data_IF_480356811455
#
_entry.id   IF_480356811455
#
_cell.length_a   1.000
_cell.length_b   1.000
_cell.length_c   1.000
_cell.angle_alpha   90.00
_cell.angle_beta   90.00
_cell.angle_gamma   90.00
#
_symmetry.space_group_name_H-M   'P 1'
#
loop_
_entity.id
_entity.type
_entity.pdbx_description
1 polymer ?
#
# COMPACT_ATOMS: atom_id res chain seq x y z
N UNK A 1 -13.78 -4.07 -15.48
CA UNK A 1 -13.30 -3.87 -14.63
C UNK A 1 -12.28 -4.22 -14.10
N UNK A 2 -10.92 -3.00 -13.13
CA UNK A 2 -10.05 -3.42 -13.39
C UNK A 2 -8.71 -3.89 -11.96
N UNK A 3 -8.55 -4.89 -12.01
CA UNK A 3 -7.62 -5.05 -10.46
C UNK A 3 -6.46 -4.60 -11.07
N UNK A 4 -5.46 -3.67 -10.73
CA UNK A 4 -4.22 -3.35 -10.56
C UNK A 4 -3.60 -4.23 -9.04
N UNK A 5 -2.45 -5.10 -9.74
CA UNK A 5 -1.58 -5.78 -8.57
C UNK A 5 -0.19 -5.10 -9.06
N UNK A 6 0.29 -4.42 -7.60
CA UNK A 6 1.80 -4.40 -7.56
C UNK A 6 2.22 -5.00 -6.36
N UNK A 7 3.73 -3.80 -5.97
CA UNK A 7 4.63 -4.36 -5.05
C UNK A 7 4.24 -3.31 -4.00
N UNK A 8 5.15 -2.96 -2.77
CA UNK A 8 5.49 -1.99 -2.23
C UNK A 8 7.11 -1.42 -2.36
N UNK A 9 7.23 -0.68 -3.78
CA UNK A 9 8.71 -0.23 -3.90
C UNK A 9 8.80 -1.21 -4.62
N UNK A 10 9.75 -0.34 -5.70
CA UNK A 10 10.81 -1.24 -6.98
C UNK A 10 12.18 -1.16 -6.85
N UNK A 11 12.64 -0.18 -5.83
CA UNK A 11 14.30 -0.24 -6.19
C UNK A 11 14.78 -1.24 -4.86
N UNK A 12 14.68 -2.58 -4.53
CA UNK A 12 15.60 -3.13 -3.66
C UNK A 12 17.57 -4.39 -4.10
N UNK A 13 17.70 -4.13 -3.78
CA UNK A 13 19.27 -4.67 -4.49
C UNK A 13 18.92 -6.29 -4.13
N UNK A 14 18.28 -6.78 -3.81
CA UNK A 14 18.05 -8.19 -2.90
C UNK A 14 17.13 -8.68 -3.75
N UNK A 15 16.22 -7.73 -5.14
CA UNK A 15 15.80 -8.12 -6.17
C UNK A 15 16.79 -8.61 -7.26
N UNK A 16 18.10 -8.08 -7.28
CA UNK A 16 19.09 -8.38 -8.23
C UNK A 16 19.30 -9.94 -8.20
N UNK A 17 19.19 -10.49 -9.40
CA UNK A 17 19.49 -11.54 -9.26
C UNK A 17 17.94 -12.62 -9.53
N UNK A 18 17.23 -12.43 -8.33
CA UNK A 18 15.63 -13.50 -8.16
C UNK A 18 14.89 -12.61 -9.07
N UNK A 19 14.71 -11.12 -8.90
CA UNK A 19 13.62 -10.75 -10.27
C UNK A 19 14.91 -9.30 -11.32
N UNK A 20 15.44 -8.93 -10.92
CA UNK A 20 16.09 -8.17 -11.73
C UNK A 20 17.67 -8.85 -12.20
N UNK A 21 17.42 -8.52 -13.59
CA UNK A 21 18.73 -9.06 -14.01
C UNK A 21 19.83 -9.01 -13.42
N UNK A 22 21.76 -9.60 -13.16
CA UNK A 22 22.15 -9.40 -12.78
C UNK A 22 23.20 -8.26 -13.11
N UNK A 23 22.68 -7.69 -14.05
CA UNK A 23 23.34 -6.52 -15.05
C UNK A 23 22.61 -5.60 -14.76
N UNK A 24 21.81 -5.54 -14.11
CA UNK A 24 21.11 -4.68 -13.76
C UNK A 24 21.41 -3.79 -12.50
N UNK A 25 22.22 -4.17 -11.81
CA UNK A 25 22.95 -4.22 -10.56
C UNK A 25 23.38 -2.56 -10.51
N UNK A 26 24.00 -2.41 -11.55
CA UNK A 26 24.50 -0.41 -11.30
C UNK A 26 23.63 0.32 -12.49
N UNK A 27 22.39 -0.34 -12.92
CA UNK A 27 21.41 0.30 -13.65
C UNK A 27 19.72 0.60 -13.21
N UNK A 28 20.22 1.65 -12.30
CA UNK A 28 18.44 1.46 -10.87
C UNK A 28 17.25 1.92 -12.08
N UNK A 29 18.36 2.89 -12.75
CA UNK A 29 17.53 3.87 -13.42
C UNK A 29 16.54 3.43 -14.01
N UNK A 30 16.84 2.47 -14.79
CA UNK A 30 16.13 1.34 -15.62
C UNK A 30 14.80 0.33 -15.11
N UNK A 31 15.18 0.51 -13.43
CA UNK A 31 14.18 -0.47 -12.56
C UNK A 31 13.14 -0.72 -12.89
N UNK A 32 12.77 1.15 -12.49
CA UNK A 32 10.85 1.07 -13.09
C UNK A 32 10.38 0.36 -14.17
N UNK A 33 11.38 0.67 -15.26
CA UNK A 33 10.89 0.33 -16.52
C UNK A 33 10.66 -1.56 -16.94
N UNK A 34 12.24 -1.83 -15.99
CA UNK A 34 11.53 -3.60 -15.79
C UNK A 34 10.43 -3.94 -15.14
N UNK A 35 10.21 -3.41 -13.92
CA UNK A 35 9.12 -3.50 -12.96
C UNK A 35 7.71 -3.10 -13.63
N UNK A 36 7.78 -2.40 -15.01
CA UNK A 36 6.25 -2.06 -15.87
C UNK A 36 6.12 -3.41 -16.25
N UNK A 37 6.99 -3.36 -16.92
CA UNK A 37 6.55 -4.65 -17.94
C UNK A 37 5.87 -6.08 -17.00
N UNK A 38 5.88 -6.10 -15.88
CA UNK A 38 5.25 -7.53 -15.31
C UNK A 38 4.50 -6.45 -14.19
N UNK A 39 4.06 -5.33 -14.03
CA UNK A 39 3.33 -4.55 -12.88
C UNK A 39 2.54 -3.45 -13.62
N UNK A 40 1.08 -3.41 -13.32
CA UNK A 40 0.03 -2.12 -14.04
C UNK A 40 0.59 -0.54 -12.60
N UNK A 41 0.99 -1.31 -11.73
CA UNK A 41 0.69 -0.59 -10.34
C UNK A 41 2.43 -0.47 -8.88
N UNK A 42 2.33 1.04 -8.88
CA UNK A 42 3.17 0.27 -7.84
C UNK A 42 3.49 1.64 -6.63
N UNK A 43 3.22 0.83 -5.24
CA UNK A 43 3.18 1.70 -3.74
C UNK A 43 4.82 2.18 -3.95
N UNK A 44 4.81 3.71 -3.53
CA UNK A 44 5.64 4.69 -3.19
C UNK A 44 5.96 4.96 -1.67
N UNK A 45 6.33 4.06 -1.18
CA UNK A 45 7.02 4.25 0.63
C UNK A 45 7.43 4.85 0.65
N UNK A 46 9.29 5.72 -0.10
CA UNK A 46 10.21 6.42 -0.04
C UNK A 46 8.90 7.86 0.85
N UNK A 47 8.12 8.47 0.58
CA UNK A 47 7.65 9.95 0.08
C UNK A 47 6.71 9.82 1.89
N UNK A 48 6.74 8.04 2.30
CA UNK A 48 6.52 8.27 3.88
C UNK A 48 7.99 9.12 4.53
N UNK A 49 8.86 8.54 4.30
CA UNK A 49 10.33 9.36 4.86
C UNK A 49 10.94 10.36 4.81
N UNK A 50 10.75 10.77 3.26
CA UNK A 50 10.91 11.99 2.82
C UNK A 50 10.14 12.65 1.54
N UNK A 51 9.77 13.87 1.59
CA UNK A 51 8.97 14.91 0.55
C UNK A 51 9.69 14.54 -0.44
N UNK A 52 9.25 14.21 -1.81
CA UNK A 52 10.24 14.41 -3.13
C UNK A 52 9.96 15.34 -3.76
N UNK A 53 11.30 15.99 -4.27
CA UNK A 53 11.19 17.24 -4.68
C UNK A 53 10.82 17.51 -6.47
N UNK A 54 10.31 18.33 -6.39
CA UNK A 54 9.77 18.44 -8.07
C UNK A 54 10.34 17.69 -9.29
N UNK A 55 11.70 17.65 -9.42
CA UNK A 55 12.53 16.73 -10.29
C UNK A 55 12.46 15.85 -9.94
N UNK A 56 12.01 14.74 -8.62
CA UNK A 56 11.71 13.67 -9.03
C UNK A 56 10.16 13.08 -9.32
N UNK A 57 9.23 13.52 -8.79
CA UNK A 57 7.80 13.66 -9.31
C UNK A 57 7.74 13.68 -10.88
N UNK A 58 8.86 14.81 -11.37
CA UNK A 58 8.76 14.99 -12.79
C UNK A 58 9.40 13.42 -13.35
N UNK A 59 10.29 12.95 -13.00
CA UNK A 59 10.57 11.77 -13.10
C UNK A 59 9.95 10.80 -13.34
N UNK A 60 8.88 10.16 -12.43
CA UNK A 60 7.95 9.60 -11.85
C UNK A 60 6.90 9.40 -13.08
N UNK A 61 6.40 10.71 -13.33
CA UNK A 61 5.28 11.32 -14.20
C UNK A 61 6.18 10.93 -15.87
N UNK A 62 7.14 10.94 -16.46
CA UNK A 62 7.96 10.79 -17.68
C UNK A 62 8.08 9.26 -17.47
N UNK A 63 8.81 8.41 -16.28
CA UNK A 63 8.61 6.81 -16.19
C UNK A 63 7.47 6.56 -16.74
N UNK A 64 6.49 6.38 -16.00
CA UNK A 64 5.15 6.30 -15.83
C UNK A 64 4.00 6.56 -17.38
N UNK A 65 4.80 7.77 -17.72
CA UNK A 65 4.08 7.44 -19.18
C UNK A 65 4.67 6.89 -20.35
N UNK A 66 5.65 6.40 -20.09
CA UNK A 66 6.56 5.31 -21.16
C UNK A 66 6.41 3.38 -20.37
N UNK A 67 5.95 3.82 -19.57
CA UNK A 67 5.80 2.63 -19.16
C UNK A 67 4.13 2.12 -19.55
N UNK A 68 3.08 3.09 -19.40
CA UNK A 68 2.11 2.93 -20.28
C UNK A 68 0.59 1.85 -19.18
N UNK A 69 0.13 2.53 -19.03
CA UNK A 69 -1.44 2.15 -18.60
C UNK A 69 -0.74 1.84 -16.88
N UNK A 70 0.06 2.27 -16.33
CA UNK A 70 0.81 2.36 -14.93
C UNK A 70 0.31 3.51 -14.24
N UNK A 71 0.19 3.29 -12.90
CA UNK A 71 -0.33 4.15 -11.73
C UNK A 71 0.75 3.60 -10.50
N UNK A 72 1.14 5.17 -9.91
CA UNK A 72 1.48 5.14 -8.61
C UNK A 72 0.47 5.23 -7.31
N UNK A 73 1.07 4.44 -6.34
CA UNK A 73 -0.38 4.62 -4.96
C UNK A 73 0.78 5.44 -4.24
N UNK A 74 0.64 6.23 -3.38
CA UNK A 74 1.86 6.95 -2.67
C UNK A 74 1.15 7.05 -1.17
N UNK A 75 2.46 6.65 -0.12
CA UNK A 75 2.10 6.80 1.58
C UNK A 75 2.55 8.44 1.68
N UNK A 76 1.51 8.91 2.40
CA UNK A 76 1.63 10.15 2.90
C UNK A 76 2.94 9.81 3.98
N UNK A 77 3.65 11.60 4.25
CA UNK A 77 4.61 11.48 5.02
C UNK A 77 4.24 11.55 6.20
N UNK A 78 5.11 10.62 7.15
CA UNK A 78 5.06 10.16 8.50
C UNK A 78 4.69 11.41 9.67
N UNK A 79 5.18 12.72 9.25
CA UNK A 79 4.57 13.70 10.30
C UNK A 79 3.18 13.94 10.14
N UNK A 80 2.75 13.50 8.68
CA UNK A 80 1.46 13.59 9.02
C UNK A 80 0.86 12.53 10.03
N UNK A 81 0.98 11.12 9.51
CA UNK A 81 0.14 9.59 10.28
C UNK A 81 1.06 9.31 11.69
N UNK A 82 2.08 9.75 12.04
CA UNK A 82 2.75 9.60 12.84
C UNK A 82 3.39 10.35 13.66
N UNK A 83 3.07 11.81 13.43
CA UNK A 83 3.51 12.91 14.28
C UNK A 83 2.06 14.02 14.48
N UNK A 84 1.69 13.99 13.82
CA UNK A 84 0.48 15.49 13.96
C UNK A 84 -0.65 14.58 14.29
N UNK A 85 -1.48 13.58 13.41
CA UNK A 85 -2.27 12.84 14.02
C UNK A 85 -2.15 12.14 15.36
N UNK A 86 -1.12 11.62 15.86
CA UNK A 86 -0.52 11.30 17.29
C UNK A 86 -0.84 12.47 18.09
N UNK A 87 0.04 13.73 17.80
CA UNK A 87 -0.37 14.56 18.91
C UNK A 87 -1.96 14.97 18.86
N UNK A 88 -2.98 14.78 17.89
CA UNK A 88 -4.35 15.15 17.81
C UNK A 88 -4.43 16.71 16.95
N UNK A 89 -3.39 16.33 16.10
CA UNK A 89 -3.57 18.10 15.90
C UNK A 89 -3.95 17.51 13.92
N UNK A 90 -5.38 18.01 14.20
CA UNK A 90 -5.88 17.46 12.85
C UNK A 90 -5.51 18.44 11.59
N UNK A 91 -5.84 19.91 12.07
CA UNK A 91 -5.70 21.17 11.67
C UNK A 91 -3.76 21.04 10.42
N UNK A 92 -2.76 21.33 11.76
CA UNK A 92 -1.40 20.63 11.12
C UNK A 92 -1.49 19.33 10.42
N UNK A 93 -1.69 18.57 10.25
CA UNK A 93 -1.93 17.23 9.67
C UNK A 93 -2.69 17.64 8.46
N UNK A 94 -3.65 18.40 8.25
CA UNK A 94 -4.41 18.29 6.75
C UNK A 94 -3.29 19.50 6.09
N UNK A 95 -2.79 20.28 6.88
CA UNK A 95 -1.79 21.57 6.38
C UNK A 95 -0.56 20.68 5.07
N UNK A 96 -0.22 19.59 6.47
CA UNK A 96 1.01 19.00 5.42
C UNK A 96 0.46 17.77 4.29
N UNK A 97 -0.85 17.85 4.24
CA UNK A 97 -1.30 16.73 3.32
C UNK A 97 -1.60 17.66 1.83
N UNK A 98 -2.23 18.77 2.59
CA UNK A 98 -2.21 19.70 1.38
C UNK A 98 -1.41 19.96 0.60
N UNK A 99 -0.70 20.71 1.34
CA UNK A 99 1.18 20.86 0.32
C UNK A 99 1.43 19.37 -0.04
N UNK A 100 0.97 18.47 0.29
CA UNK A 100 1.68 16.79 -0.38
C UNK A 100 0.26 17.23 -1.59
N UNK A 101 -0.82 17.03 -1.74
CA UNK A 101 -1.50 16.90 -2.40
C UNK A 101 -1.02 17.96 -3.75
N UNK A 102 -0.85 18.98 -3.43
CA UNK A 102 -0.18 19.97 -4.33
C UNK A 102 1.07 19.88 -4.75
N UNK A 103 2.15 19.37 -4.25
CA UNK A 103 3.52 18.96 -4.95
C UNK A 103 3.86 18.18 -5.91
N UNK A 104 2.51 16.79 -4.99
CA UNK A 104 3.26 15.66 -5.50
C UNK A 104 2.50 14.64 -6.09
N UNK A 105 0.87 14.82 -5.34
CA UNK A 105 -0.27 13.85 -6.15
C UNK A 105 -0.68 14.84 -7.21
N UNK A 106 -0.68 15.90 -7.57
CA UNK A 106 -1.48 16.71 -8.42
C UNK A 106 -0.71 16.69 -9.63
N UNK A 107 0.66 16.86 -9.84
CA UNK A 107 1.33 16.21 -11.14
C UNK A 107 1.13 14.98 -11.38
N UNK A 108 0.82 13.70 -10.32
CA UNK A 108 0.79 12.35 -11.24
C UNK A 108 -0.98 12.25 -11.33
N UNK A 109 -1.60 12.76 -10.97
CA UNK A 109 -3.04 12.93 -11.24
C UNK A 109 -3.42 13.50 -12.71
N UNK A 110 -2.97 14.97 -12.64
CA UNK A 110 -3.12 15.71 -14.47
C UNK A 110 -2.37 14.78 -15.46
N UNK A 111 -1.28 13.51 -14.95
CA UNK A 111 -0.60 13.16 -15.50
C UNK A 111 -1.67 11.69 -16.11
N UNK A 112 -2.91 11.24 -15.14
CA UNK A 112 -3.65 10.05 -15.09
C UNK A 112 -2.73 8.80 -14.09
N UNK A 113 -1.44 9.10 -13.51
CA UNK A 113 -0.33 8.23 -13.60
C UNK A 113 -0.67 8.19 -11.98
N UNK A 114 -1.80 9.03 -11.17
CA UNK A 114 -2.09 8.74 -9.39
C UNK A 114 -3.06 7.31 -9.27
N UNK A 115 -2.74 6.63 -8.40
CA UNK A 115 -3.50 5.61 -7.90
C UNK A 115 -4.06 5.55 -6.71
N UNK A 116 -3.67 5.35 -5.58
CA UNK A 116 -4.35 5.46 -4.11
C UNK A 116 -3.53 6.64 -3.49
N UNK A 117 -4.11 7.31 -2.64
CA UNK A 117 -3.33 7.98 -0.92
C UNK A 117 -3.29 7.31 0.15
N UNK A 118 -2.37 6.57 0.20
CA UNK A 118 -2.37 5.55 1.65
C UNK A 118 -2.08 6.24 2.56
N UNK A 119 -3.35 6.76 3.43
CA UNK A 119 -2.45 6.79 5.13
C UNK A 119 -2.58 5.71 5.71
N UNK A 120 -1.57 5.23 5.94
CA UNK A 120 -0.94 4.40 7.12
C UNK A 120 -1.05 5.21 8.61
N UNK A 121 -2.01 5.11 9.59
CA UNK A 121 -2.04 5.32 10.55
C UNK A 121 -0.43 4.88 11.77
N UNK A 122 -0.24 5.44 12.26
CA UNK A 122 0.76 4.96 13.15
C UNK A 122 0.16 3.80 14.26
N UNK A 123 0.68 3.00 14.93
CA UNK A 123 0.08 2.13 16.21
C UNK A 123 -0.25 2.73 17.30
N UNK A 124 0.33 3.90 17.18
CA UNK A 124 0.19 4.97 18.73
C UNK A 124 -0.43 6.24 18.37
N UNK A 125 -1.60 6.16 17.23
CA UNK A 125 -2.61 6.77 17.32
C UNK A 125 -3.89 5.99 17.53
N UNK A 126 -4.33 5.86 18.46
CA UNK A 126 -5.01 5.04 19.45
C UNK A 126 -6.83 5.33 19.36
N UNK A 127 -7.52 4.81 19.21
CA UNK A 127 -9.00 5.49 19.09
C UNK A 127 -9.16 5.53 20.57
N UNK A 128 -9.55 7.07 21.04
CA UNK A 128 -9.61 7.32 22.17
C UNK A 128 -10.47 8.48 22.34
N UNK A 129 -11.39 8.61 23.49
CA UNK A 129 -12.42 9.26 23.62
C UNK A 129 -12.31 9.47 25.17
N UNK A 130 -11.67 10.93 25.25
CA UNK A 130 -11.18 11.02 26.92
C UNK A 130 -11.10 12.53 27.01
N UNK A 131 -10.92 13.46 28.00
CA UNK A 131 -10.45 15.34 28.70
C UNK A 131 -9.40 15.61 27.76
N UNK A 132 -8.74 14.71 26.99
CA UNK A 132 -7.61 14.92 26.08
C UNK A 132 -7.98 14.95 24.69
N UNK A 133 -9.30 14.69 23.89
CA UNK A 133 -10.02 14.69 23.13
C UNK A 133 -10.48 13.58 22.37
N UNK A 134 -11.44 13.23 21.50
CA UNK A 134 -11.63 12.18 20.68
C UNK A 134 -10.74 12.17 19.00
N UNK A 135 -10.50 10.79 19.32
CA UNK A 135 -9.16 10.49 17.71
C UNK A 135 -10.29 10.42 16.73
N UNK A 136 -11.47 10.02 17.08
CA UNK A 136 -12.67 10.20 15.72
C UNK A 136 -13.19 11.45 15.56
N UNK A 137 -12.98 12.32 16.17
CA UNK A 137 -13.34 13.79 16.03
C UNK A 137 -11.81 14.12 14.81
N UNK A 138 -10.71 14.14 15.82
CA UNK A 138 -9.91 14.34 14.52
C UNK A 138 -9.38 13.57 13.46
N UNK A 139 -10.05 12.67 13.73
CA UNK A 139 -9.99 11.67 12.05
C UNK A 139 -10.73 11.89 10.79
N UNK A 140 -12.25 12.73 11.60
CA UNK A 140 -12.92 13.52 10.55
C UNK A 140 -12.92 14.66 10.16
N UNK A 141 -11.93 15.64 11.41
CA UNK A 141 -11.52 16.97 10.60
C UNK A 141 -10.39 16.94 9.93
N UNK A 142 -9.46 15.99 9.75
CA UNK A 142 -8.22 15.75 9.25
C UNK A 142 -8.57 15.68 7.80
N UNK A 143 -9.65 14.19 7.83
CA UNK A 143 -10.08 13.84 6.01
C UNK A 143 -10.71 14.89 5.66
N UNK A 144 -11.83 15.92 6.43
CA UNK A 144 -12.41 17.11 6.14
C UNK A 144 -11.33 17.99 5.37
N UNK A 145 -10.07 18.23 5.73
CA UNK A 145 -9.09 19.35 4.95
C UNK A 145 -8.41 18.49 4.01
N UNK A 146 -9.17 17.50 3.89
CA UNK A 146 -8.27 17.05 1.90
C UNK A 146 -9.24 16.99 0.77
N UNK A 147 -8.57 17.08 -0.02
CA UNK A 147 -9.65 16.63 -1.46
C UNK A 147 -10.26 15.25 -2.10
N UNK A 148 -10.59 14.59 -0.73
CA UNK A 148 -11.41 13.56 -1.12
C UNK A 148 -12.22 13.27 -1.72
N UNK A 149 -12.43 14.34 -2.48
CA UNK A 149 -13.28 14.02 -4.01
C UNK A 149 -12.62 14.11 -4.98
N UNK A 150 -11.37 14.43 -5.13
CA UNK A 150 -10.42 13.71 -6.10
C UNK A 150 -9.38 13.39 -6.20
N UNK A 151 -9.22 12.76 -4.94
CA UNK A 151 -7.76 12.12 -5.06
C UNK A 151 -8.23 10.65 -3.80
N UNK A 152 -7.98 9.23 -4.15
CA UNK A 152 -8.27 8.26 -3.75
C UNK A 152 -7.93 7.85 -2.88
N UNK A 153 -8.11 8.46 -1.66
CA UNK A 153 -7.37 8.17 -0.53
C UNK A 153 -8.00 6.60 0.32
N UNK A 154 -6.77 5.89 1.29
CA UNK A 154 -6.99 4.89 1.80
C UNK A 154 -6.88 5.06 3.07
N UNK A 155 -7.43 4.79 4.08
CA UNK A 155 -6.87 4.89 5.63
C UNK A 155 -6.55 3.44 6.00
N UNK A 156 -5.18 2.85 6.84
CA UNK A 156 -4.78 1.74 7.19
C UNK A 156 -4.61 1.66 8.65
N UNK A 157 -5.86 0.95 9.40
CA UNK A 157 -5.76 1.16 10.78
C UNK A 157 -4.34 0.05 11.37
N UNK A 158 -3.69 0.73 12.64
CA UNK A 158 -2.30 -0.86 12.99
C UNK A 158 -2.78 -0.57 14.21
N UNK A 159 -3.74 -0.34 15.17
CA UNK A 159 -3.77 -0.28 16.38
C UNK A 159 -5.58 -0.90 16.85
N UNK A 160 -5.02 -2.23 17.31
CA UNK A 160 -6.27 -2.61 17.66
C UNK A 160 -7.87 -2.43 18.82
N UNK A 161 -7.53 -0.68 19.32
CA UNK A 161 -8.31 -0.05 19.60
C UNK A 161 -9.17 0.37 18.46
N UNK A 162 -9.00 0.31 16.69
CA UNK A 162 -9.81 0.73 15.77
C UNK A 162 -10.75 -0.31 15.61
N UNK A 163 -10.44 -1.48 15.79
CA UNK A 163 -12.11 -2.99 16.10
C UNK A 163 -13.00 -2.46 16.60
N UNK A 164 -14.09 -3.44 16.46
CA UNK A 164 -15.30 -3.49 16.88
C UNK A 164 -14.85 -3.80 18.55
N UNK A 165 -16.12 -4.33 19.24
CA UNK A 165 -15.51 -5.46 20.41
C UNK A 165 -15.26 -6.43 20.10
N UNK A 166 -15.58 -7.30 19.10
CA UNK A 166 -15.60 -8.22 18.69
C UNK A 166 -14.33 -8.59 18.10
N UNK A 167 -13.40 -7.62 17.62
CA UNK A 167 -12.11 -7.44 17.22
C UNK A 167 -12.36 -8.00 16.18
N UNK A 168 -13.42 -7.66 15.13
CA UNK A 168 -13.10 -8.67 13.88
C UNK A 168 -13.39 -7.65 12.84
N UNK A 169 -13.55 -6.53 13.10
CA UNK A 169 -13.78 -5.12 12.23
C UNK A 169 -13.52 -4.01 12.75
N UNK A 170 -13.51 -3.27 11.55
CA UNK A 170 -12.80 -1.83 11.99
C UNK A 170 -14.48 -0.91 12.95
N UNK A 171 -14.27 -0.33 13.90
CA UNK A 171 -15.16 0.59 14.47
C UNK A 171 -16.38 1.03 13.99
N UNK A 172 -17.14 1.18 14.10
CA UNK A 172 -18.61 1.40 13.06
C UNK A 172 -18.13 2.91 13.05
N UNK A 173 -17.94 3.39 13.79
CA UNK A 173 -18.02 5.24 13.84
C UNK A 173 -16.90 5.34 12.99
N UNK A 174 -15.62 4.82 12.87
CA UNK A 174 -14.37 4.98 12.41
C UNK A 174 -14.65 4.75 10.48
N UNK A 175 -15.61 3.30 10.68
CA UNK A 175 -15.70 3.69 8.74
C UNK A 175 -16.92 4.35 8.81
N UNK A 176 -18.08 5.00 9.61
CA UNK A 176 -18.82 6.26 9.02
C UNK A 176 -18.05 7.49 8.54
N UNK A 177 -17.10 7.70 9.23
CA UNK A 177 -16.22 8.45 9.12
C UNK A 177 -15.39 8.70 7.55
N UNK A 178 -15.20 7.26 7.33
CA UNK A 178 -14.55 7.50 6.11
C UNK A 178 -15.62 6.65 4.97
N UNK A 179 -16.58 6.24 5.05
CA UNK A 179 -17.97 6.14 4.33
C UNK A 179 -18.50 8.03 3.78
N UNK A 180 -18.50 8.65 4.45
CA UNK A 180 -18.80 10.30 4.77
C UNK A 180 -17.90 10.89 3.64
N UNK A 181 -16.91 10.28 3.78
CA UNK A 181 -15.38 11.75 3.14
C UNK A 181 -15.41 10.45 1.71
N UNK A 182 -16.37 9.37 1.72
CA UNK A 182 -15.47 8.26 0.24
C UNK A 182 -13.83 8.12 0.48
N UNK A 183 -13.83 7.60 1.49
CA UNK A 183 -12.08 7.23 1.79
C UNK A 183 -12.09 5.96 1.82
N UNK A 184 -11.63 5.07 1.15
CA UNK A 184 -11.76 3.76 1.40
C UNK A 184 -10.82 2.87 2.83
N UNK A 185 -11.19 2.24 3.56
CA UNK A 185 -10.70 1.23 4.44
C UNK A 185 -9.59 0.39 3.73
N UNK A 186 -8.20 0.38 4.31
CA UNK A 186 -7.49 -0.47 4.17
C UNK A 186 -7.58 -2.33 4.72
N UNK A 187 -8.04 -3.06 3.82
CA UNK A 187 -8.00 -4.58 3.72
C UNK A 187 -6.80 -4.66 4.25
N UNK A 188 -6.53 -5.36 5.16
CA UNK A 188 -4.68 -5.86 5.88
C UNK A 188 -4.71 -7.47 5.73
N UNK A 189 -3.78 -7.97 5.19
CA UNK A 189 -3.00 -9.28 5.43
C UNK A 189 -2.01 -9.17 6.21
N UNK A 190 -2.00 -9.03 7.81
CA UNK A 190 -0.89 -8.63 8.58
C UNK A 190 -0.76 -9.43 10.08
N UNK A 191 0.01 -9.96 10.28
CA UNK A 191 0.41 -10.47 11.88
C UNK A 191 -0.41 -9.76 13.06
N UNK A 192 -1.27 -10.39 13.56
CA UNK A 192 -2.03 -9.79 14.83
C UNK A 192 -2.98 -8.81 14.66
N UNK A 193 -3.56 -8.58 13.46
CA UNK A 193 -4.19 -7.56 13.20
C UNK A 193 -5.29 -8.70 12.16
N UNK A 194 -6.79 -8.84 12.38
CA UNK A 194 -7.75 -9.03 11.84
C UNK A 194 -8.09 -9.00 10.32
N UNK A 195 -8.01 -10.02 9.66
CA UNK A 195 -8.65 -9.63 8.19
C UNK A 195 -10.09 -9.08 7.70
N UNK A 196 -10.35 -7.81 7.29
CA UNK A 196 -11.39 -6.82 8.01
C UNK A 196 -12.15 -7.20 6.35
N UNK A 197 -13.43 -7.03 6.18
CA UNK A 197 -14.49 -6.86 5.25
C UNK A 197 -15.40 -5.70 4.82
N UNK A 198 -15.16 -4.70 5.59
CA UNK A 198 -15.81 -3.54 5.19
C UNK A 198 -15.19 -2.33 4.36
N UNK A 199 -15.97 -2.18 2.92
CA UNK A 199 -16.17 -1.22 2.15
C UNK A 199 -16.55 0.13 2.58
N UNK A 200 -15.41 1.67 2.36
CA UNK A 200 -15.83 2.56 2.63
C UNK A 200 -16.13 3.62 1.55
N UNK A 201 -15.64 2.91 0.42
CA UNK A 201 -15.33 3.73 -1.04
C UNK A 201 -15.98 2.71 -2.10
N UNK A 202 -15.67 3.48 -2.98
CA UNK A 202 -16.03 2.83 -5.01
C UNK A 202 -14.44 2.03 -5.43
N UNK A 203 -13.91 2.07 -4.63
CA UNK A 203 -12.15 1.74 -4.90
C UNK A 203 -12.20 0.80 -3.02
N UNK A 204 -11.21 -0.07 -3.72
CA UNK A 204 -10.86 -1.30 -2.49
C UNK A 204 -9.57 -1.57 -2.96
N UNK A 205 -8.56 -1.30 -1.62
CA UNK A 205 -7.54 -1.48 -1.34
C UNK A 205 -6.89 -2.56 -0.53
N UNK A 206 -6.23 -3.70 -1.08
CA UNK A 206 -5.84 -4.53 0.10
C UNK A 206 -3.74 -4.42 0.09
N UNK A 207 -3.10 -4.82 1.12
CA UNK A 207 -2.13 -4.91 1.62
C UNK A 207 -1.64 -6.50 2.11
N UNK A 208 -0.61 -6.70 1.61
CA UNK A 208 0.03 -8.61 1.84
C UNK A 208 1.32 -7.83 2.56
N UNK A 209 1.59 -7.77 4.13
CA UNK A 209 2.66 -7.64 4.54
C UNK A 209 3.54 -9.01 5.49
N UNK A 210 2.66 -9.90 4.79
CA UNK A 210 3.42 -11.52 5.34
C UNK A 210 2.99 -12.06 6.71
N UNK A 211 3.28 -13.50 6.88
CA UNK A 211 2.74 -13.57 8.40
C UNK A 211 3.51 -14.21 8.88
N UNK A 212 4.97 -13.57 9.33
CA UNK A 212 5.76 -13.72 9.97
C UNK A 212 5.75 -13.26 11.63
N UNK A 213 4.92 -13.80 12.33
CA UNK A 213 4.73 -13.48 13.55
C UNK A 213 5.53 -13.60 14.92
N UNK A 214 6.76 -14.68 14.52
CA UNK A 214 7.75 -14.54 15.64
C UNK A 214 8.85 -13.57 15.32
N UNK A 215 9.04 -12.77 14.36
CA UNK A 215 10.03 -12.06 14.17
C UNK A 215 8.77 -10.50 13.82
N UNK A 216 7.80 -10.32 13.63
CA UNK A 216 6.89 -9.23 13.89
C UNK A 216 7.15 -8.48 15.05
N UNK A 217 7.03 -8.83 16.11
CA UNK A 217 6.42 -8.53 17.37
C UNK A 217 7.97 -8.60 18.33
N UNK A 218 9.02 -9.25 17.94
CA UNK A 218 10.08 -9.25 18.72
C UNK A 218 10.73 -7.77 18.49
N UNK A 219 11.07 -7.79 20.28
CA UNK A 219 12.05 -6.96 20.83
C UNK A 219 13.63 -6.88 20.43
N UNK A 220 13.71 -8.35 19.95
CA UNK A 220 15.35 -8.89 20.01
C UNK A 220 15.08 -8.48 17.79
N UNK A 221 16.37 -7.88 18.07
CA UNK A 221 16.53 -7.30 16.85
C UNK A 221 18.04 -8.46 16.06
N UNK A 222 17.52 -9.73 15.54
CA UNK A 222 18.73 -10.49 15.59
C UNK A 222 19.76 -9.95 14.34
N UNK A 223 21.15 -10.31 14.59
CA UNK A 223 22.02 -9.22 13.65
C UNK A 223 21.22 -9.47 12.25
N UNK A 224 21.44 -8.21 11.27
CA UNK A 224 20.97 -8.09 10.02
C UNK A 224 19.80 -6.57 10.09
N UNK A 225 19.71 -6.90 8.56
CA UNK A 225 18.53 -6.10 8.29
C UNK A 225 16.72 -6.14 9.06
N UNK A 226 16.48 -6.08 10.33
CA UNK A 226 15.27 -6.38 10.82
C UNK A 226 13.58 -6.17 10.03
N UNK A 227 13.90 -4.90 9.25
CA UNK A 227 13.14 -4.76 8.20
C UNK A 227 12.75 -5.75 7.69
N UNK A 228 13.71 -5.80 6.41
CA UNK A 228 13.69 -7.18 5.64
C UNK A 228 13.24 -8.33 6.62
N UNK A 229 13.69 -8.64 7.71
CA UNK A 229 13.15 -10.26 8.35
C UNK A 229 11.66 -9.79 8.61
N UNK A 230 11.22 -8.56 8.88
CA UNK A 230 9.75 -8.48 8.89
C UNK A 230 8.87 -8.85 7.62
N UNK A 231 8.89 -8.99 6.83
CA UNK A 231 8.79 -8.40 5.30
C UNK A 231 9.08 -9.71 4.48
N UNK A 232 10.15 -10.55 4.87
CA UNK A 232 10.42 -11.52 4.18
C UNK A 232 9.66 -12.75 4.49
N UNK A 233 8.82 -13.04 3.59
CA UNK A 233 7.45 -14.18 3.94
C UNK A 233 7.10 -14.26 2.20
N UNK A 234 6.74 -15.56 2.09
CA UNK A 234 6.63 -16.12 0.67
C UNK A 234 5.33 -16.96 0.89
N UNK A 235 4.06 -16.41 0.89
CA UNK A 235 2.89 -16.64 0.85
C UNK A 235 2.43 -18.00 -0.50
N UNK A 236 1.88 -19.21 0.25
CA UNK A 236 1.13 -20.30 -0.49
C UNK A 236 0.88 -20.08 -1.59
N UNK A 237 0.24 -20.74 -2.35
CA UNK A 237 -1.05 -20.77 -2.92
C UNK A 237 -2.34 -20.71 -2.10
N UNK A 238 -2.31 -21.89 -0.98
CA UNK A 238 -3.05 -22.05 -0.50
C UNK A 238 -3.62 -20.84 0.28
N UNK A 239 -2.67 -20.17 1.45
CA UNK A 239 -3.12 -19.08 1.48
C UNK A 239 -3.49 -18.08 1.21
N UNK A 240 -2.72 -18.18 -0.13
CA UNK A 240 -3.36 -16.89 -1.60
C UNK A 240 -5.23 -17.15 -1.97
N UNK A 241 -5.23 -18.43 -1.64
CA UNK A 241 -6.80 -19.13 -2.49
C UNK A 241 -7.85 -18.36 -1.87
N UNK A 242 -8.41 -18.35 -0.53
CA UNK A 242 -9.17 -17.51 0.00
C UNK A 242 -8.99 -15.96 -0.25
N UNK A 243 -8.20 -15.63 -0.52
CA UNK A 243 -7.97 -13.95 -1.25
C UNK A 243 -8.37 -13.72 -2.51
N UNK A 244 -8.47 -14.84 -3.50
CA UNK A 244 -9.28 -14.66 -4.80
C UNK A 244 -10.72 -14.52 -4.39
N UNK A 245 -10.98 -15.64 -3.82
CA UNK A 245 -12.79 -14.96 -3.93
C UNK A 245 -13.17 -14.50 -3.01
N UNK A 246 -12.66 -13.55 -2.03
CA UNK A 246 -12.87 -12.50 -1.59
C UNK A 246 -12.36 -11.07 -2.56
N UNK A 247 -11.46 -10.89 -3.23
CA UNK A 247 -11.12 -9.94 -4.30
C UNK A 247 -12.35 -10.36 -5.35
N UNK A 248 -12.70 -11.14 -5.90
CA UNK A 248 -13.96 -11.70 -7.04
C UNK A 248 -15.50 -10.90 -5.75
N UNK A 249 -15.35 -11.08 -4.47
CA UNK A 249 -16.30 -10.78 -4.01
C UNK A 249 -16.44 -9.03 -3.83
N UNK A 250 -15.16 -8.85 -3.34
CA UNK A 250 -15.10 -7.04 -3.46
C UNK A 250 -15.30 -6.48 -5.36
N UNK A 251 -14.96 -7.31 -6.06
CA UNK A 251 -15.47 -6.82 -7.27
C UNK A 251 -16.49 -7.24 -8.07
N UNK A 252 -17.64 -7.68 -7.37
CA UNK A 252 -18.88 -6.91 -7.51
C UNK A 252 -19.23 -5.79 -6.93
N UNK A 253 -19.03 -5.25 -6.32
CA UNK A 253 -18.95 -3.99 -5.24
C UNK A 253 -18.30 -3.10 -5.56
N UNK A 254 -17.26 -3.01 -5.66
CA UNK A 254 -16.31 -1.65 -6.27
C UNK A 254 -16.36 -1.44 -7.59
N UNK A 255 -15.40 -0.68 -7.93
CA UNK A 255 -15.15 -0.35 -9.37
C UNK A 255 -13.71 -0.38 -10.08
N UNK A 256 -12.65 -0.81 -8.57
CA UNK A 256 -11.57 -1.23 -8.65
C UNK A 256 -10.60 -1.38 -7.37
N UNK A 257 -10.05 -2.21 -7.65
CA UNK A 257 -9.36 -3.23 -6.95
C UNK A 257 -7.81 -2.67 -6.87
N UNK A 258 -7.08 -2.34 -5.92
CA UNK A 258 -5.70 -2.03 -6.00
C UNK A 258 -5.06 -2.99 -4.63
N UNK A 259 -4.13 -3.62 -5.40
CA UNK A 259 -3.41 -4.53 -4.47
C UNK A 259 -2.25 -4.42 -4.56
N UNK A 260 -1.26 -4.19 -3.43
CA UNK A 260 0.23 -4.12 -2.66
C UNK A 260 0.54 -5.19 -2.08
N UNK A 261 1.43 -5.75 -2.49
CA UNK A 261 2.41 -6.76 -1.60
C UNK A 261 3.48 -5.93 -1.11
N UNK A 262 3.54 -5.69 0.14
CA UNK A 262 4.54 -5.66 1.44
C UNK A 262 5.73 -6.36 1.48
N UNK A 263 5.28 -8.00 1.44
CA UNK A 263 6.63 -8.94 1.84
C UNK A 263 7.31 -8.91 0.48
N UNK A 264 8.03 -7.83 0.52
CA UNK A 264 9.10 -7.61 -0.38
C UNK A 264 10.23 -8.07 0.01
N UNK A 265 10.81 -8.73 0.58
CA UNK A 265 12.51 -9.87 0.85
C UNK A 265 12.62 -11.00 -0.01
N UNK A 266 13.80 -10.35 -0.46
CA UNK A 266 14.34 -11.17 -1.84
C UNK A 266 13.12 -11.27 -2.73
N UNK A 267 12.67 -10.29 -3.28
CA UNK A 267 11.66 -10.44 -4.27
C UNK A 267 10.50 -11.14 -4.17
N UNK A 268 10.33 -11.92 -3.14
CA UNK A 268 8.93 -12.62 -2.53
C UNK A 268 7.63 -11.91 -3.02
N UNK A 269 7.60 -10.61 -2.72
CA UNK A 269 6.61 -10.07 -3.50
C UNK A 269 6.07 -9.93 -4.79
N UNK A 270 7.35 -10.08 -5.31
CA UNK A 270 7.29 -9.93 -7.02
C UNK A 270 6.26 -11.57 -7.31
N UNK A 271 7.34 -12.91 -6.84
CA UNK A 271 6.52 -13.68 -6.40
C UNK A 271 4.85 -14.43 -6.64
N UNK A 272 4.27 -13.71 -5.20
CA UNK A 272 3.70 -13.54 -4.84
C UNK A 272 2.20 -12.93 -5.84
N UNK A 273 2.43 -11.93 -6.11
CA UNK A 273 1.87 -10.96 -6.75
C UNK A 273 1.44 -11.78 -8.29
N UNK A 274 2.24 -11.75 -8.96
CA UNK A 274 2.48 -12.90 -10.29
C UNK A 274 1.63 -14.10 -10.11
N UNK A 275 2.08 -14.65 -9.13
CA UNK A 275 1.17 -16.12 -8.60
C UNK A 275 0.13 -15.35 -8.26
N UNK A 276 -0.63 -14.66 -7.41
CA UNK A 276 -1.85 -13.93 -7.40
C UNK A 276 -2.75 -13.49 -8.61
N UNK A 277 -1.61 -13.02 -9.39
CA UNK A 277 -2.43 -12.58 -10.28
C UNK A 277 -2.90 -13.63 -11.54
N UNK A 278 -2.26 -14.75 -11.46
CA UNK A 278 -2.33 -15.75 -12.48
C UNK A 278 -3.83 -17.20 -11.65
N UNK A 279 -3.70 -16.86 -10.49
CA UNK A 279 -5.11 -17.51 -9.84
C UNK A 279 -6.28 -16.71 -10.29
N UNK A 280 -6.02 -15.20 -10.56
CA UNK A 280 -7.07 -14.36 -10.83
C UNK A 280 -7.28 -14.55 -12.20
N UNK A 281 -7.18 -15.20 -12.84
CA UNK A 281 -7.59 -15.76 -14.13
C UNK A 281 -6.83 -14.69 -14.92
N UNK A 282 -6.54 -13.77 -14.34
CA UNK A 282 -5.99 -12.35 -15.28
C UNK A 282 -5.14 -12.29 -16.88
N UNK A 283 -5.78 -12.36 -17.67
CA UNK A 283 -5.18 -12.11 -19.21
C UNK A 283 -4.94 -10.44 -18.81
N UNK A 284 -3.46 -10.15 -19.21
CA UNK A 284 -2.98 -9.15 -18.35
C UNK A 284 -2.88 -8.17 -19.82
N UNK A 285 -3.68 -7.25 -20.05
CA UNK A 285 -3.65 -6.21 -20.68
C UNK A 285 -2.01 -6.05 -21.20
N UNK A 286 -1.10 -6.38 -22.24
CA UNK A 286 -0.32 -6.56 -22.55
C UNK A 286 1.07 -7.14 -21.62
N UNK A 287 1.08 -6.91 -20.60
CA UNK A 287 1.97 -7.23 -19.05
C UNK A 287 2.50 -8.93 -19.19
N UNK A 288 3.40 -8.86 -19.28
CA UNK A 288 4.28 -10.55 -18.66
C UNK A 288 3.80 -10.51 -17.63
N UNK A 289 3.38 -12.45 -17.57
CA UNK A 289 2.58 -12.70 -16.43
C UNK A 289 3.23 -13.97 -16.09
N UNK A 290 4.70 -14.29 -16.42
CA UNK A 290 5.76 -15.25 -15.79
C UNK A 290 7.26 -14.65 -15.64
N UNK A 291 8.13 -15.05 -14.11
CA UNK A 291 9.06 -14.61 -14.40
C UNK A 291 9.77 -15.06 -15.38
N UNK A 292 11.25 -14.68 -15.94
CA UNK A 292 12.26 -14.89 -16.23
C UNK A 292 12.41 -16.35 -16.22
N UNK A 293 12.57 -17.35 -16.71
CA UNK A 293 12.91 -19.28 -16.24
C UNK A 293 14.50 -18.79 -15.60
N UNK A 294 14.83 -18.06 -15.14
CA UNK A 294 16.30 -17.95 -14.24
C UNK A 294 15.82 -18.24 -12.84
N UNK A 295 14.85 -18.20 -12.54
CA UNK A 295 14.07 -18.04 -11.14
C UNK A 295 13.06 -19.49 -11.07
N UNK A 296 13.86 -20.86 -10.84
CA UNK A 296 13.21 -21.76 -10.26
C UNK A 296 12.72 -21.31 -9.04
N UNK A 297 11.31 -22.34 -8.73
CA UNK A 297 11.13 -22.77 -7.40
C UNK A 297 12.08 -22.44 -6.33
N UNK A 298 13.08 -23.29 -6.26
CA UNK A 298 13.82 -23.64 -4.99
C UNK A 298 14.85 -22.74 -5.23
N UNK A 299 14.79 -21.40 -5.70
CA UNK A 299 15.71 -20.03 -5.53
C UNK A 299 15.26 -18.82 -4.16
N UNK A 300 14.34 -19.70 -3.36
CA UNK A 300 13.74 -19.01 -2.29
C UNK A 300 13.55 -19.70 -1.62
#
# INVERSE_FOLDING_TARGET
MKVRIGCCGWQYDDWVGPFYPPEARNRRAGWLEHYGRFFDSVEIDSTHYSVPGRRTVDAWVQKGRRIGNFEFSLKVHQEVTHGRLVALDAAGAAALARDFERDVLAPLDDARLLGAVLLQLSPHFRRVDDARGSSQAVLRDFLGGLDTGRYRYVVEFRHESWLDAGRREIHPGALDILRERKVAVCVLDSPGFPVTSAQTADTAYIRFHGQNRDIWFSREKPGGDTRLNRYDYLYSEEELGPWVDRVEDIERRCREVRIAFNNHGHAKAVRNALVFRRMLGGDAGGKETRMPERVTLDSF
#
